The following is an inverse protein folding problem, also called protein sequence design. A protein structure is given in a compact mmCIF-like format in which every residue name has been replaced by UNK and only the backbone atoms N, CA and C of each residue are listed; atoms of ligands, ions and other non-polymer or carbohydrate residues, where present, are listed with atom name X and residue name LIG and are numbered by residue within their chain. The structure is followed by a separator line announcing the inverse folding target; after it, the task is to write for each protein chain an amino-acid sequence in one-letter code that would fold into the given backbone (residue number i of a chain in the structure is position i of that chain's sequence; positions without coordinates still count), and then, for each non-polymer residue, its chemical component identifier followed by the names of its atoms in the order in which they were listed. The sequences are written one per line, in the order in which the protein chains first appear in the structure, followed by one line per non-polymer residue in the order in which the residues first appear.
data_IF_372706652812
#
_entry.id   IF_372706652812
#
_cell.length_a   1.000
_cell.length_b   1.000
_cell.length_c   1.000
_cell.angle_alpha   90.00
_cell.angle_beta   90.00
_cell.angle_gamma   90.00
#
_symmetry.space_group_name_H-M   'P 1'
#
loop_
_entity.id
_entity.type
_entity.pdbx_description
1 polymer ?
#
# COMPACT_ATOMS: atom_id res chain seq x y z
N UNK A 1 5.59 27.58 0.85
CA UNK A 1 4.23 26.95 0.56
C UNK A 1 4.74 25.38 1.14
N UNK A 2 3.92 25.13 2.39
CA UNK A 2 3.90 23.62 2.76
C UNK A 2 3.58 22.50 1.69
N UNK A 3 3.78 22.05 0.93
CA UNK A 3 3.46 21.13 0.06
C UNK A 3 2.99 20.04 0.23
N UNK A 4 2.96 19.58 1.81
CA UNK A 4 2.00 18.60 2.13
C UNK A 4 0.74 19.29 2.42
N UNK A 5 -0.04 20.28 2.87
CA UNK A 5 -1.44 20.76 2.99
C UNK A 5 -2.02 20.66 1.53
N UNK A 6 -1.50 20.80 0.74
CA UNK A 6 -2.19 20.86 -0.71
C UNK A 6 -2.46 19.69 -1.67
N UNK A 7 -1.71 18.62 -0.25
CA UNK A 7 -2.71 16.98 -1.04
C UNK A 7 -3.53 16.63 0.78
N UNK A 8 -3.92 17.41 0.95
CA UNK A 8 -5.06 16.36 1.79
C UNK A 8 -6.48 17.53 2.38
N UNK A 9 -6.95 17.57 0.62
CA UNK A 9 -8.17 18.70 0.22
C UNK A 9 -9.57 18.33 0.92
N UNK A 10 -9.25 18.29 2.30
CA UNK A 10 -10.34 18.30 3.23
C UNK A 10 -11.45 19.03 3.14
N UNK A 11 -12.80 18.74 3.75
CA UNK A 11 -13.68 19.72 3.25
C UNK A 11 -13.80 20.86 4.45
N UNK A 12 -14.16 22.07 4.02
CA UNK A 12 -13.97 23.17 4.48
C UNK A 12 -15.13 22.68 6.09
N UNK A 13 -14.19 22.73 7.27
CA UNK A 13 -14.77 22.81 8.88
C UNK A 13 -14.79 21.61 9.25
N UNK A 14 -14.20 20.40 8.50
CA UNK A 14 -13.81 19.10 8.90
C UNK A 14 -12.64 19.13 9.84
N UNK A 15 -12.91 18.49 10.61
CA UNK A 15 -11.42 17.94 11.91
C UNK A 15 -11.40 16.88 12.09
N UNK A 16 -10.48 16.07 11.00
CA UNK A 16 -10.45 15.33 10.91
C UNK A 16 -9.33 14.06 11.61
N UNK A 17 -9.65 13.52 12.98
CA UNK A 17 -8.76 13.17 14.01
C UNK A 17 -8.78 11.59 14.05
N UNK A 18 -9.09 10.79 13.15
CA UNK A 18 -8.78 9.08 13.23
C UNK A 18 -8.12 9.11 12.44
N UNK A 19 -6.60 9.36 12.32
CA UNK A 19 -5.34 9.04 11.31
C UNK A 19 -4.96 7.95 11.52
N UNK A 20 -5.24 7.49 12.49
CA UNK A 20 -4.55 6.28 13.06
C UNK A 20 -5.57 4.69 12.58
N UNK A 21 -6.98 5.12 12.45
CA UNK A 21 -7.31 4.12 11.58
C UNK A 21 -7.88 3.86 10.48
N UNK A 22 -8.10 4.83 9.50
CA UNK A 22 -8.26 4.58 8.20
C UNK A 22 -7.88 6.63 7.45
N UNK A 23 -6.74 7.11 7.83
CA UNK A 23 -6.56 8.41 7.12
C UNK A 23 -6.86 8.37 6.04
N UNK A 24 -7.59 9.67 5.56
CA UNK A 24 -7.73 10.26 4.27
C UNK A 24 -6.46 10.36 2.99
N UNK A 25 -6.70 9.74 2.10
CA UNK A 25 -5.59 9.70 1.21
C UNK A 25 -5.34 10.84 0.66
N UNK A 26 -3.89 11.31 0.47
CA UNK A 26 -2.91 12.21 -0.05
C UNK A 26 -3.75 11.84 -1.70
N UNK A 27 -4.10 13.59 -2.04
CA UNK A 27 -4.35 13.99 -3.69
C UNK A 27 -3.38 12.87 -4.81
N UNK A 28 -2.09 12.76 -4.71
CA UNK A 28 -1.47 12.01 -5.35
C UNK A 28 -1.18 10.20 -5.22
N UNK A 29 -2.41 9.64 -4.33
CA UNK A 29 -2.67 8.26 -4.05
C UNK A 29 -3.76 8.22 -4.78
N UNK A 30 -4.78 9.44 -4.48
CA UNK A 30 -6.04 9.29 -5.67
C UNK A 30 -5.78 9.04 -7.12
N UNK A 31 -5.11 10.59 -7.44
CA UNK A 31 -4.58 10.36 -9.04
C UNK A 31 -3.94 8.90 -9.36
N UNK A 32 -3.14 8.16 -8.84
CA UNK A 32 -2.30 7.20 -9.58
C UNK A 32 -3.40 5.79 -9.16
N UNK A 33 -4.34 5.51 -8.45
CA UNK A 33 -5.15 4.47 -8.36
C UNK A 33 -5.91 5.41 -9.43
N UNK A 34 -6.90 5.79 -9.69
CA UNK A 34 -7.78 7.07 -10.67
C UNK A 34 -7.31 6.42 -12.42
N UNK A 35 -5.95 6.53 -12.33
CA UNK A 35 -5.35 6.32 -13.39
C UNK A 35 -4.75 4.84 -13.79
N UNK A 36 -4.69 4.45 -12.82
CA UNK A 36 -4.82 3.05 -13.17
C UNK A 36 -6.19 1.95 -13.53
N UNK A 37 -6.82 2.67 -12.89
CA UNK A 37 -8.33 2.01 -13.20
C UNK A 37 -8.72 2.52 -14.69
N UNK A 38 -8.16 3.53 -15.21
CA UNK A 38 -8.82 4.39 -16.33
C UNK A 38 -7.98 3.47 -17.41
N UNK A 39 -6.43 2.91 -16.99
CA UNK A 39 -5.96 2.17 -17.94
C UNK A 39 -6.29 0.80 -17.92
N UNK A 40 -6.48 0.24 -16.99
CA UNK A 40 -7.27 -1.22 -17.09
C UNK A 40 -8.52 -1.30 -17.53
N UNK A 41 -9.28 -0.02 -17.59
CA UNK A 41 -10.46 0.29 -18.45
C UNK A 41 -10.82 0.08 -20.26
N UNK A 42 -9.16 0.87 -20.71
CA UNK A 42 -9.14 1.25 -21.78
C UNK A 42 -8.07 -0.41 -22.16
N UNK A 43 -7.63 -0.90 -21.67
CA UNK A 43 -6.34 -1.56 -22.33
C UNK A 43 -6.52 -2.64 -21.79
N UNK A 44 -7.19 -3.17 -20.80
CA UNK A 44 -7.41 -4.79 -20.24
C UNK A 44 -5.87 -5.43 -19.21
N UNK A 45 -5.63 -6.23 -19.13
CA UNK A 45 -4.54 -6.35 -18.55
C UNK A 45 -3.15 -6.71 -19.79
N UNK A 46 -3.18 -5.65 -20.56
CA UNK A 46 -2.26 -5.73 -21.77
C UNK A 46 -0.76 -5.26 -21.00
N UNK A 47 -0.90 -4.24 -20.23
CA UNK A 47 0.01 -3.57 -19.62
C UNK A 47 0.61 -4.29 -18.54
N UNK A 48 0.19 -5.46 -18.11
CA UNK A 48 1.06 -6.39 -16.67
C UNK A 48 2.23 -6.43 -16.68
N UNK A 49 2.96 -6.08 -17.70
CA UNK A 49 4.95 -6.02 -17.16
C UNK A 49 5.24 -4.89 -16.75
N UNK A 50 4.08 -3.70 -17.21
CA UNK A 50 4.41 -2.23 -16.66
C UNK A 50 4.03 -2.11 -14.99
N UNK A 51 2.99 -2.96 -15.05
CA UNK A 51 2.46 -2.60 -13.49
C UNK A 51 3.35 -3.65 -12.50
N UNK A 52 4.24 -4.66 -13.12
CA UNK A 52 5.10 -5.05 -12.40
C UNK A 52 6.53 -4.32 -11.64
N UNK A 53 6.41 -3.37 -12.92
CA UNK A 53 7.67 -2.50 -12.68
C UNK A 53 7.14 -1.50 -11.40
N UNK A 54 6.15 -1.19 -11.04
CA UNK A 54 5.41 -0.33 -10.30
C UNK A 54 5.65 -1.26 -8.53
N UNK A 55 5.57 -2.37 -8.71
CA UNK A 55 5.65 -3.26 -7.72
C UNK A 55 6.77 -3.35 -7.13
N UNK A 56 8.30 -3.60 -8.59
CA UNK A 56 9.27 -3.83 -7.99
C UNK A 56 9.58 -2.64 -7.21
N UNK A 57 9.72 -1.37 -7.97
CA UNK A 57 9.79 0.26 -7.07
C UNK A 57 8.61 0.16 -5.99
N UNK A 58 7.96 0.24 -5.85
CA UNK A 58 7.13 -0.29 -4.34
C UNK A 58 7.94 -0.87 -3.57
N UNK A 59 8.52 -2.28 -3.75
CA UNK A 59 9.57 -3.24 -2.94
C UNK A 59 10.70 -2.37 -2.22
N UNK A 60 11.47 -1.98 -3.20
CA UNK A 60 12.96 -1.32 -3.09
C UNK A 60 12.37 -0.39 -2.18
N UNK A 61 11.61 1.06 -2.57
CA UNK A 61 10.82 2.09 -1.55
C UNK A 61 10.48 2.21 -0.04
N UNK A 62 10.10 0.57 0.15
CA UNK A 62 9.62 -0.39 1.49
C UNK A 62 10.75 -0.44 2.15
N UNK A 63 11.39 -1.09 1.36
CA UNK A 63 12.66 -2.02 1.57
C UNK A 63 14.00 -0.65 2.45
N UNK A 64 13.98 0.83 1.60
CA UNK A 64 14.45 1.74 2.52
C UNK A 64 13.64 2.08 3.66
N UNK A 65 12.69 2.49 3.42
CA UNK A 65 11.91 3.41 4.49
C UNK A 65 11.81 2.16 5.78
N UNK A 66 11.70 0.80 5.48
CA UNK A 66 12.18 -0.21 6.70
C UNK A 66 13.13 -0.26 7.37
N UNK A 67 14.68 -0.06 6.98
CA UNK A 67 16.10 0.08 6.82
C UNK A 67 16.07 -1.55 6.58
N UNK A 68 15.30 -2.18 5.36
CA UNK A 68 15.67 -3.58 5.29
C UNK A 68 16.87 -3.44 4.18
N UNK A 69 17.47 -5.09 4.17
CA UNK A 69 18.26 -5.13 2.87
C UNK A 69 17.48 -5.33 1.55
N UNK A 70 18.44 -4.96 0.59
CA UNK A 70 18.30 -5.18 -0.54
C UNK A 70 17.80 -6.61 -1.21
N UNK A 71 16.55 -6.86 -1.71
CA UNK A 71 16.57 -8.26 -2.12
C UNK A 71 16.06 -9.21 -0.67
N UNK A 72 15.41 -8.47 0.28
CA UNK A 72 15.08 -9.14 1.67
C UNK A 72 13.29 -9.28 0.94
N UNK A 73 13.02 -10.29 1.54
CA UNK A 73 11.31 -11.22 1.67
C UNK A 73 10.31 -10.21 1.98
N UNK A 74 10.13 -9.06 1.36
CA UNK A 74 8.86 -8.40 1.89
C UNK A 74 7.58 -9.05 1.17
N UNK A 75 6.71 -9.43 2.00
CA UNK A 75 5.23 -9.70 1.14
C UNK A 75 4.38 -8.53 1.11
N UNK A 76 3.85 -8.07 -0.29
CA UNK A 76 3.06 -7.61 0.16
C UNK A 76 1.45 -7.85 -0.07
N UNK A 77 0.95 -7.34 0.98
CA UNK A 77 -0.38 -8.02 1.81
C UNK A 77 -1.67 -6.97 1.57
N UNK A 78 -2.89 -7.17 1.80
CA UNK A 78 -3.90 -5.95 1.02
C UNK A 78 -4.23 -5.20 2.93
N UNK A 79 -3.72 -5.66 3.79
CA UNK A 79 -4.26 -4.95 5.25
C UNK A 79 -3.28 -6.04 6.08
N UNK A 80 -3.21 -5.66 7.64
CA UNK A 80 -2.87 -5.92 8.73
C UNK A 80 -3.37 -7.69 9.24
N UNK A 81 -4.82 -7.24 9.11
CA UNK A 81 -5.46 -8.41 9.84
C UNK A 81 -5.09 -10.09 8.31
N UNK A 82 -4.76 -9.88 7.17
CA UNK A 82 -4.57 -10.80 6.32
C UNK A 82 -3.28 -11.41 6.56
N UNK A 83 -2.14 -10.06 7.14
CA UNK A 83 -0.95 -10.58 6.93
C UNK A 83 -0.52 -11.46 8.61
N UNK A 84 -1.57 -10.85 9.54
CA UNK A 84 -1.67 -12.01 10.58
C UNK A 84 -2.20 -13.33 10.21
N UNK A 85 -3.22 -13.20 9.40
CA UNK A 85 -3.59 -14.91 9.10
C UNK A 85 -2.51 -15.73 8.30
N UNK A 86 -1.96 -14.61 7.56
CA UNK A 86 -1.05 -15.22 6.56
C UNK A 86 0.09 -16.27 7.08
N UNK A 87 0.65 -15.54 8.55
CA UNK A 87 1.84 -16.19 8.87
C UNK A 87 1.28 -16.98 10.35
N UNK A 88 -0.01 -16.81 10.96
CA UNK A 88 -0.32 -17.53 11.82
C UNK A 88 -0.79 -19.25 11.06
N UNK A 89 -1.40 -19.21 9.80
CA UNK A 89 -1.71 -20.07 9.54
C UNK A 89 -0.69 -20.53 8.46
N UNK A 90 0.14 -20.14 8.01
CA UNK A 90 1.57 -20.60 7.97
C UNK A 90 2.63 -21.73 8.38
N UNK A 91 2.68 -21.08 9.56
CA UNK A 91 3.68 -22.11 10.85
C UNK A 91 2.75 -23.33 11.11
N UNK A 92 3.51 -24.09 11.22
CA UNK A 92 3.75 -25.61 11.05
C UNK A 92 3.45 -25.97 12.61
N UNK A 93 2.52 -25.09 13.29
CA UNK A 93 2.42 -25.83 14.75
C UNK A 93 1.95 -26.52 15.10
N UNK A 94 2.58 -26.71 16.74
CA UNK A 94 2.71 -28.54 17.23
C UNK A 94 1.81 -28.22 18.12
N UNK A 95 1.02 -29.25 19.19
CA UNK A 95 0.54 -29.27 20.26
C UNK A 95 1.44 -28.53 21.03
N UNK A 96 1.13 -27.55 22.10
CA UNK A 96 1.69 -27.02 23.14
C UNK A 96 2.18 -25.98 22.91
N UNK A 97 2.29 -25.57 21.63
CA UNK A 97 3.20 -24.00 20.90
C UNK A 97 2.08 -23.01 21.61
N UNK A 98 2.85 -21.82 22.05
CA UNK A 98 1.96 -20.65 22.43
C UNK A 98 2.98 -19.62 21.32
#
# INVERSE_FOLDING_TARGET
MNCYQDEFDQTNGLRYLNHAAVAPWPRRAADAVSAFARENVAHGANDYPEWLKIEHRLRERLARLLNARAGSDLALVKNTSEALSFVAFGLDWREGDQ
#
